data_IF_978772253489
#
_entry.id   IF_978772253489
#
_cell.length_a   1.000
_cell.length_b   1.000
_cell.length_c   1.000
_cell.angle_alpha   90.00
_cell.angle_beta   90.00
_cell.angle_gamma   90.00
#
_symmetry.space_group_name_H-M   'P 1'
#
loop_
_entity.id
_entity.type
_entity.pdbx_description
1 polymer ?
#
# COMPACT_ATOMS: atom_id res chain seq x y z
N UNK A 1 -5.18 -21.55 -9.78
CA UNK A 1 -6.36 -21.40 -10.82
C UNK A 1 -6.47 -20.27 -11.88
N UNK A 2 -6.82 -20.53 -12.91
CA UNK A 2 -6.78 -19.71 -14.05
C UNK A 2 -7.77 -17.94 -14.37
N UNK A 3 -6.89 -17.46 -14.30
CA UNK A 3 -7.50 -15.94 -14.36
C UNK A 3 -7.48 -15.64 -15.92
N UNK A 4 -8.83 -14.92 -16.59
CA UNK A 4 -8.87 -14.46 -17.92
C UNK A 4 -8.94 -12.78 -18.16
N UNK A 5 -8.05 -12.10 -18.60
CA UNK A 5 -8.17 -10.65 -18.34
C UNK A 5 -8.38 -10.35 -20.03
N UNK A 6 -8.59 -9.16 -20.23
CA UNK A 6 -9.23 -8.60 -21.56
C UNK A 6 -8.03 -7.10 -21.63
N UNK A 7 -7.26 -7.72 -22.83
CA UNK A 7 -5.89 -6.51 -22.59
C UNK A 7 -6.58 -5.54 -23.81
N UNK A 8 -6.33 -4.46 -24.03
CA UNK A 8 -6.35 -3.20 -24.90
C UNK A 8 -5.18 -3.74 -26.54
N UNK A 9 -5.72 -3.63 -27.41
CA UNK A 9 -4.63 -4.01 -28.20
C UNK A 9 -3.17 -3.41 -28.19
N UNK A 10 -3.16 -2.36 -27.50
CA UNK A 10 -1.42 -1.48 -27.55
C UNK A 10 -0.65 -2.45 -26.52
N UNK A 11 -1.39 -2.97 -24.90
CA UNK A 11 -0.96 -3.81 -23.89
C UNK A 11 -0.68 -5.12 -24.61
N UNK A 12 -1.47 -5.36 -25.20
CA UNK A 12 -1.50 -6.97 -25.84
C UNK A 12 -0.60 -6.69 -27.08
N UNK A 13 -0.27 -6.18 -27.87
CA UNK A 13 0.89 -5.81 -29.08
C UNK A 13 2.54 -5.68 -28.23
N UNK A 14 2.65 -5.06 -26.87
CA UNK A 14 3.34 -4.92 -25.76
C UNK A 14 3.79 -6.10 -25.65
N UNK A 15 3.24 -7.18 -24.78
CA UNK A 15 3.29 -8.70 -24.47
C UNK A 15 3.78 -9.49 -25.13
N UNK A 16 3.33 -9.30 -26.60
CA UNK A 16 3.53 -10.07 -27.50
C UNK A 16 4.82 -9.72 -28.01
N UNK A 17 5.54 -8.72 -28.39
CA UNK A 17 6.79 -8.21 -28.07
C UNK A 17 7.49 -8.72 -27.20
N UNK A 18 7.27 -8.67 -25.98
CA UNK A 18 8.42 -9.03 -24.85
C UNK A 18 8.53 -10.65 -24.87
N UNK A 19 7.10 -11.50 -25.57
CA UNK A 19 7.13 -12.35 -25.34
C UNK A 19 8.78 -13.19 -25.80
N UNK A 20 8.38 -12.38 -27.53
CA UNK A 20 9.05 -12.70 -28.46
C UNK A 20 10.48 -12.76 -28.54
N UNK A 21 11.13 -11.54 -27.75
CA UNK A 21 12.19 -10.79 -27.61
C UNK A 21 12.91 -11.83 -26.06
N UNK A 22 12.49 -11.97 -25.09
CA UNK A 22 12.55 -12.71 -24.54
C UNK A 22 12.72 -14.18 -24.22
N UNK A 23 11.76 -14.98 -25.59
CA UNK A 23 11.26 -16.46 -25.25
C UNK A 23 10.97 -16.95 -24.51
N UNK A 24 10.01 -16.22 -24.00
CA UNK A 24 8.96 -16.87 -22.26
C UNK A 24 7.61 -16.56 -22.88
N UNK A 25 6.90 -17.19 -21.85
CA UNK A 25 5.46 -17.22 -22.65
C UNK A 25 5.07 -16.28 -21.86
N UNK A 26 3.67 -15.63 -22.42
CA UNK A 26 3.09 -14.18 -22.16
C UNK A 26 2.68 -14.20 -20.45
N UNK A 27 2.40 -16.17 -20.01
CA UNK A 27 2.04 -15.75 -18.57
C UNK A 27 3.57 -15.59 -17.45
N UNK A 28 4.28 -16.17 -18.25
CA UNK A 28 5.92 -16.07 -17.47
C UNK A 28 5.97 -14.41 -17.19
N UNK A 29 6.01 -14.00 -18.24
CA UNK A 29 5.60 -12.08 -18.15
C UNK A 29 4.87 -11.44 -17.23
N UNK A 30 3.72 -11.82 -17.11
CA UNK A 30 2.46 -11.42 -16.64
C UNK A 30 3.09 -11.53 -15.07
N UNK A 31 3.23 -12.93 -14.93
CA UNK A 31 3.75 -13.09 -13.83
C UNK A 31 4.68 -12.98 -12.87
N UNK A 32 5.93 -12.20 -13.51
CA UNK A 32 6.85 -11.49 -13.27
C UNK A 32 6.54 -10.28 -13.06
N UNK A 33 5.85 -9.67 -13.82
CA UNK A 33 5.40 -7.95 -14.03
C UNK A 33 4.66 -7.92 -12.36
N UNK A 34 3.38 -8.95 -12.19
CA UNK A 34 2.68 -8.77 -10.59
C UNK A 34 3.67 -9.22 -10.06
N UNK A 35 5.03 -9.89 -9.60
CA UNK A 35 5.74 -10.24 -8.26
C UNK A 35 6.35 -8.52 -8.18
N UNK A 36 7.43 -7.92 -9.30
CA UNK A 36 7.45 -6.87 -9.52
C UNK A 36 6.43 -5.89 -8.92
N UNK A 37 5.58 -5.33 -9.24
CA UNK A 37 4.21 -4.58 -8.93
C UNK A 37 3.89 -4.85 -6.88
N UNK A 38 4.27 -6.33 -7.08
CA UNK A 38 4.05 -6.61 -5.47
C UNK A 38 4.89 -6.24 -4.46
N UNK A 39 6.55 -6.23 -5.12
CA UNK A 39 7.37 -6.11 -4.33
C UNK A 39 7.63 -4.48 -4.52
N UNK A 40 7.35 -3.77 -5.61
CA UNK A 40 7.80 -2.12 -5.52
C UNK A 40 5.77 -1.29 -4.50
N UNK A 41 4.98 -1.97 -4.53
CA UNK A 41 3.94 -1.97 -3.60
C UNK A 41 4.73 -2.07 -2.15
N UNK A 42 5.07 -3.36 -1.63
CA UNK A 42 5.51 -3.98 -0.59
C UNK A 42 6.36 -2.12 -0.09
N UNK A 43 7.48 -2.29 -0.87
CA UNK A 43 8.15 -1.40 -0.74
C UNK A 43 8.27 0.02 -0.46
N UNK A 44 6.39 0.43 -1.11
CA UNK A 44 6.53 1.92 -1.06
C UNK A 44 5.24 1.87 0.28
N UNK A 45 4.89 0.59 0.80
CA UNK A 45 4.44 0.84 2.14
C UNK A 45 5.50 0.81 3.35
N UNK A 46 6.88 -0.14 2.66
CA UNK A 46 7.40 0.04 4.08
C UNK A 46 8.29 1.35 4.06
N UNK A 47 8.46 2.40 2.92
CA UNK A 47 8.61 3.44 3.16
C UNK A 47 7.51 4.16 4.19
N UNK A 48 8.67 3.47 5.29
CA UNK A 48 8.16 4.09 6.89
C UNK A 48 8.30 5.64 6.41
N UNK A 49 7.46 6.57 6.86
CA UNK A 49 8.18 7.98 7.00
C UNK A 49 9.47 8.03 7.89
N UNK A 50 9.51 9.86 7.25
CA UNK A 50 10.86 9.27 8.63
C UNK A 50 10.65 9.54 10.37
N UNK A 51 9.26 9.36 10.32
CA UNK A 51 8.93 9.04 11.94
C UNK A 51 9.13 7.69 12.20
N UNK A 52 8.85 6.96 11.40
CA UNK A 52 8.15 4.97 11.28
C UNK A 52 9.67 4.71 11.59
N UNK A 53 11.05 5.68 11.12
CA UNK A 53 12.34 5.12 11.95
C UNK A 53 12.76 5.38 12.62
N UNK A 54 12.06 6.41 13.28
CA UNK A 54 12.60 6.90 14.95
C UNK A 54 11.22 6.22 15.74
N UNK A 55 10.64 5.04 15.41
CA UNK A 55 9.30 4.70 16.10
C UNK A 55 9.51 3.99 17.66
N UNK A 56 11.01 3.05 17.45
CA UNK A 56 11.51 2.31 18.05
C UNK A 56 12.33 3.24 19.41
N UNK A 57 12.48 4.92 19.41
CA UNK A 57 12.75 5.33 20.12
C UNK A 57 11.64 6.46 20.73
N UNK A 58 10.51 6.63 20.08
CA UNK A 58 9.56 7.13 20.48
C UNK A 58 8.49 6.28 21.62
N UNK A 59 9.04 5.85 22.56
CA UNK A 59 8.01 4.78 23.43
C UNK A 59 6.48 4.99 24.01
N UNK A 60 6.08 5.31 23.36
CA UNK A 60 4.89 5.43 22.65
C UNK A 60 4.08 4.45 21.90
N UNK A 61 3.84 3.06 22.67
CA UNK A 61 2.92 1.90 22.08
C UNK A 61 1.61 2.13 21.12
N UNK A 62 1.04 3.35 21.03
CA UNK A 62 -0.18 3.19 20.16
C UNK A 62 -0.16 4.93 20.22
N UNK A 63 0.37 5.59 19.03
CA UNK A 63 -0.56 7.04 18.51
C UNK A 63 -1.39 7.16 19.03
N UNK A 64 -2.50 8.18 19.23
CA UNK A 64 -3.98 8.44 18.94
C UNK A 64 -4.12 9.16 17.77
N UNK A 65 -5.47 8.92 17.19
CA UNK A 65 -6.01 9.32 15.93
C UNK A 65 -5.06 9.94 14.85
N UNK A 66 -4.89 10.07 13.49
CA UNK A 66 -3.67 10.80 13.04
C UNK A 66 -3.79 12.63 13.04
N UNK A 67 -5.58 12.69 13.16
CA UNK A 67 -5.76 13.98 13.24
C UNK A 67 -6.23 14.74 14.22
N UNK A 68 -5.78 14.59 15.58
CA UNK A 68 -5.50 14.50 16.89
C UNK A 68 -5.13 16.10 17.00
N UNK A 69 -3.93 16.48 16.52
CA UNK A 69 -3.50 17.47 16.46
C UNK A 69 -4.91 18.69 15.50
N UNK A 70 -5.43 18.32 14.34
CA UNK A 70 -6.61 19.36 14.11
C UNK A 70 -7.54 19.28 14.77
N UNK A 71 -8.34 18.18 15.45
CA UNK A 71 -9.55 18.07 15.68
C UNK A 71 -9.17 18.36 17.23
N UNK A 72 -8.50 18.42 18.06
CA UNK A 72 -7.93 18.64 19.81
C UNK A 72 -9.24 18.93 20.78
N UNK A 73 -9.89 20.14 20.31
CA UNK A 73 -10.99 20.77 20.88
C UNK A 73 -11.97 19.43 21.16
N UNK A 74 -12.56 18.59 19.83
CA UNK A 74 -13.81 18.21 19.36
C UNK A 74 -13.19 16.66 20.39
N UNK A 75 -12.05 16.24 19.89
CA UNK A 75 -11.67 15.08 20.86
C UNK A 75 -11.48 14.86 22.24
N UNK A 76 -10.68 16.16 22.29
CA UNK A 76 -10.86 16.37 23.94
C UNK A 76 -12.61 16.47 24.70
N UNK A 77 -13.45 17.59 24.23
CA UNK A 77 -14.87 17.15 24.34
C UNK A 77 -15.70 15.98 24.82
N UNK A 78 -15.41 14.97 23.49
CA UNK A 78 -15.93 13.38 23.29
C UNK A 78 -15.31 12.77 24.41
N UNK A 79 -14.53 13.23 24.82
CA UNK A 79 -13.76 12.37 26.05
C UNK A 79 -14.08 12.57 27.15
N UNK A 80 -13.99 14.16 27.62
CA UNK A 80 -14.86 14.53 28.84
C UNK A 80 -16.88 14.17 28.71
N UNK A 81 -17.28 13.89 27.91
CA UNK A 81 -18.75 13.61 27.60
C UNK A 81 -18.34 12.35 28.05
N UNK A 82 -17.98 11.22 27.35
CA UNK A 82 -17.62 9.77 27.59
C UNK A 82 -17.44 9.69 28.98
N UNK A 83 -16.85 10.23 30.07
CA UNK A 83 -16.54 10.07 31.38
C UNK A 83 -17.48 10.58 32.30
N UNK A 84 -18.33 11.44 31.66
CA UNK A 84 -19.64 12.02 32.35
C UNK A 84 -20.36 11.43 31.92
N UNK A 85 -20.88 10.11 31.46
CA UNK A 85 -21.68 9.25 31.40
C UNK A 85 -21.87 7.73 32.21
N UNK A 86 -20.49 7.79 33.04
CA UNK A 86 -19.86 6.36 33.82
C UNK A 86 -20.42 6.90 35.32
#
# INVERSE_FOLDING_TARGET
>A
MPTSVRLDPETEALLNRLAHTQRRTKSDILREALHRMAQDEQANETKQGPYALVADLIGIAQGGPDDIARHHKQAFRDLLASKQRR
#
